data_IF_039403383851
#
_entry.id   IF_039403383851
#
_cell.length_a   1.000
_cell.length_b   1.000
_cell.length_c   1.000
_cell.angle_alpha   90.00
_cell.angle_beta   90.00
_cell.angle_gamma   90.00
#
_symmetry.space_group_name_H-M   'P 1'
#
loop_
_entity.id
_entity.type
_entity.pdbx_description
1 polymer ?
#
# COMPACT_ATOMS: atom_id res chain seq x y z
N UNK A 1 -13.27 20.38 18.48
CA UNK A 1 -12.96 18.98 17.87
C UNK A 1 -12.52 18.17 16.87
N UNK A 2 -11.55 18.49 15.84
CA UNK A 2 -11.28 18.04 14.88
C UNK A 2 -10.81 16.61 15.09
N UNK A 3 -11.91 15.90 14.14
CA UNK A 3 -11.56 14.07 14.11
C UNK A 3 -10.07 13.79 13.53
N UNK A 4 -9.13 14.02 14.23
CA UNK A 4 -8.00 13.37 13.40
C UNK A 4 -8.55 11.96 12.98
N UNK A 5 -8.83 11.67 11.68
CA UNK A 5 -8.54 10.04 10.91
C UNK A 5 -7.43 9.57 10.83
N UNK A 6 -7.43 8.53 12.10
CA UNK A 6 -6.25 8.57 12.79
C UNK A 6 -4.90 8.24 11.63
N UNK A 7 -4.27 8.95 11.83
CA UNK A 7 -3.28 8.90 11.03
C UNK A 7 -2.32 7.21 10.94
N UNK A 8 -2.08 6.72 10.23
CA UNK A 8 -2.04 5.39 9.89
C UNK A 8 -2.68 4.63 9.27
N UNK A 9 -2.20 3.22 8.88
CA UNK A 9 -2.66 2.55 7.63
C UNK A 9 -4.06 2.75 7.35
N UNK A 10 -5.34 3.00 7.61
CA UNK A 10 -6.22 3.63 6.61
C UNK A 10 -5.82 4.63 5.98
N UNK A 11 -5.82 5.82 6.97
CA UNK A 11 -5.12 6.54 6.03
C UNK A 11 -4.35 6.66 4.74
N UNK A 12 -3.05 5.89 5.14
CA UNK A 12 -2.46 5.69 4.13
C UNK A 12 -2.53 5.26 2.55
N UNK A 13 -3.86 3.69 2.98
CA UNK A 13 -4.32 3.25 1.98
C UNK A 13 -5.04 4.51 1.05
N UNK A 14 -5.70 4.94 1.97
CA UNK A 14 -6.60 5.80 0.93
C UNK A 14 -5.58 7.31 0.18
N UNK A 15 -4.38 7.84 0.69
CA UNK A 15 -3.50 8.78 0.53
C UNK A 15 -3.16 8.53 -0.56
N UNK A 16 -2.01 7.16 -0.48
CA UNK A 16 -1.26 6.89 -1.14
C UNK A 16 -1.11 6.08 -2.27
N UNK A 17 -2.84 5.61 -1.93
CA UNK A 17 -3.69 4.21 -2.96
C UNK A 17 -2.68 3.01 -3.16
N UNK A 18 -1.97 2.06 -2.07
CA UNK A 18 -1.19 1.62 -1.58
C UNK A 18 -1.98 0.21 -0.95
N UNK A 19 -1.87 -0.86 -1.15
CA UNK A 19 -2.45 -1.90 -0.31
C UNK A 19 -1.66 -2.34 1.25
N UNK A 20 -1.46 -1.45 2.07
CA UNK A 20 -0.68 -1.33 3.17
C UNK A 20 -1.61 -2.00 3.89
N UNK A 21 -1.12 -3.22 4.56
CA UNK A 21 -2.09 -3.81 5.52
C UNK A 21 -0.81 -4.41 6.88
N UNK A 22 -1.42 -4.48 8.41
CA UNK A 22 -0.41 -5.36 9.01
C UNK A 22 -0.42 -6.65 8.97
N UNK A 23 0.87 -6.65 8.62
CA UNK A 23 1.70 -8.22 8.81
C UNK A 23 1.62 -8.54 6.84
N UNK A 24 1.45 -7.84 6.13
CA UNK A 24 1.38 -7.30 4.40
C UNK A 24 2.96 -7.51 3.88
N UNK A 25 3.45 -8.14 3.53
CA UNK A 25 4.74 -8.75 2.91
C UNK A 25 4.95 -7.26 2.25
N UNK A 26 6.16 -7.09 2.37
CA UNK A 26 7.29 -6.33 1.26
C UNK A 26 8.42 -6.60 1.01
N UNK A 27 8.74 -5.49 -0.01
CA UNK A 27 9.99 -5.82 -0.51
C UNK A 27 11.07 -3.90 -0.84
N UNK A 28 12.18 -3.83 -0.03
CA UNK A 28 12.55 -2.99 -0.49
C UNK A 28 13.77 -3.36 -0.81
N UNK A 29 14.64 -2.54 -2.13
CA UNK A 29 15.69 -2.24 -2.93
C UNK A 29 16.39 -3.96 -2.22
N UNK A 30 15.71 -5.38 -2.60
CA UNK A 30 15.97 -6.58 -2.51
C UNK A 30 16.33 -6.96 -1.06
N UNK A 31 15.12 -6.20 0.10
CA UNK A 31 15.32 -6.52 1.14
C UNK A 31 13.09 -6.92 1.36
N UNK A 32 13.91 -7.61 2.12
CA UNK A 32 12.05 -8.53 2.37
C UNK A 32 11.47 -8.12 3.78
N UNK A 33 10.54 -7.38 3.74
CA UNK A 33 9.86 -7.60 5.50
C UNK A 33 8.31 -7.57 5.45
N UNK A 34 7.56 -7.51 6.80
CA UNK A 34 6.52 -7.45 6.83
C UNK A 34 5.62 -5.78 7.64
N UNK A 35 4.54 -5.52 7.35
CA UNK A 35 4.59 -3.78 7.88
C UNK A 35 3.63 -4.29 9.34
N UNK A 36 4.61 -3.91 10.46
CA UNK A 36 4.28 -3.84 11.66
C UNK A 36 3.19 -2.32 12.06
N UNK A 37 3.14 -1.75 11.22
CA UNK A 37 1.92 -0.51 11.75
C UNK A 37 2.37 0.20 10.61
N UNK A 38 1.87 2.16 11.64
CA UNK A 38 2.10 2.66 10.53
C UNK A 38 2.42 3.97 11.79
N UNK A 39 3.40 5.15 11.46
CA UNK A 39 3.51 6.68 12.42
C UNK A 39 2.90 7.78 11.18
N UNK A 40 2.31 8.17 11.76
CA UNK A 40 1.73 9.78 10.99
C UNK A 40 1.45 8.76 9.25
N UNK A 41 1.61 9.13 8.31
CA UNK A 41 2.16 9.15 7.53
C UNK A 41 2.76 8.08 6.51
N UNK A 42 3.40 7.65 7.47
CA UNK A 42 4.57 5.99 7.12
C UNK A 42 4.44 5.22 7.64
N UNK A 43 4.99 3.87 7.07
CA UNK A 43 5.04 2.70 7.28
C UNK A 43 6.38 2.14 8.37
N UNK A 44 5.64 1.41 9.26
CA UNK A 44 6.64 0.96 10.21
C UNK A 44 6.46 -0.65 9.46
N UNK A 45 7.95 -0.72 8.99
CA UNK A 45 8.69 -2.05 8.65
C UNK A 45 9.42 -2.81 9.23
N UNK A 46 9.32 -4.12 9.90
CA UNK A 46 10.23 -5.01 10.23
C UNK A 46 10.87 -5.89 8.53
N UNK A 47 12.00 -5.48 8.67
CA UNK A 47 13.02 -6.52 7.67
C UNK A 47 13.11 -7.73 8.04
N UNK A 48 13.22 -8.70 7.47
CA UNK A 48 13.68 -9.72 7.54
C UNK A 48 15.22 -9.64 8.21
N UNK A 49 15.56 -10.42 9.12
CA UNK A 49 17.17 -10.32 10.16
C UNK A 49 17.60 -9.16 11.10
N UNK A 50 16.51 -7.97 11.03
CA UNK A 50 16.45 -6.83 11.53
C UNK A 50 15.65 -7.02 12.90
N UNK A 51 16.44 -6.20 14.46
CA UNK A 51 15.45 -6.31 15.41
C UNK A 51 14.56 -5.20 15.47
N UNK A 52 14.53 -3.99 14.75
CA UNK A 52 13.89 -3.03 14.68
C UNK A 52 12.99 -3.29 13.24
N UNK A 53 11.83 -2.21 13.94
CA UNK A 53 11.49 -1.67 12.56
C UNK A 53 11.52 -0.53 11.89
N UNK A 54 11.82 -0.48 10.59
CA UNK A 54 12.21 0.59 9.76
C UNK A 54 11.04 2.07 9.53
N UNK A 55 11.11 3.15 8.97
CA UNK A 55 10.23 3.88 9.23
C UNK A 55 10.58 4.13 7.57
N UNK A 56 9.15 3.72 6.40
CA UNK A 56 9.37 3.75 5.04
C UNK A 56 8.16 4.79 4.43
N UNK A 57 8.46 4.99 3.79
CA UNK A 57 7.21 6.05 2.78
C UNK A 57 6.80 5.06 1.81
N UNK A 58 5.11 5.15 1.75
CA UNK A 58 4.41 3.96 1.44
C UNK A 58 4.63 3.51 -0.29
N UNK A 59 5.48 4.57 -0.72
CA UNK A 59 5.37 4.52 -2.27
C UNK A 59 6.70 4.08 -2.49
N UNK A 60 7.39 3.99 -1.72
CA UNK A 60 9.06 3.43 -1.76
C UNK A 60 9.35 1.83 -1.59
N UNK A 61 8.42 1.15 -1.11
CA UNK A 61 7.52 -0.10 -0.96
C UNK A 61 7.22 -0.82 -2.38
N UNK A 62 7.76 -2.11 -2.52
CA UNK A 62 7.10 -3.26 -3.75
C UNK A 62 6.31 -3.86 -2.70
N UNK A 63 5.00 -4.57 -2.74
CA UNK A 63 3.99 -5.15 -2.09
C UNK A 63 3.83 -6.20 -2.69
N UNK A 64 4.50 -7.38 -2.15
CA UNK A 64 4.35 -8.67 -2.18
C UNK A 64 3.20 -9.70 -1.62
N UNK A 65 2.09 -9.39 -2.88
CA UNK A 65 0.62 -10.06 -2.40
C UNK A 65 0.85 -11.83 -1.98
N UNK A 66 0.28 -12.20 -1.01
CA UNK A 66 -0.30 -13.02 -0.11
C UNK A 66 -1.55 -13.40 -0.89
N UNK A 67 -1.71 -13.69 -2.56
CA UNK A 67 -2.87 -14.26 -2.77
C UNK A 67 -4.17 -13.47 -2.67
N UNK A 68 -4.81 -13.18 -3.67
CA UNK A 68 -5.86 -12.55 -3.96
C UNK A 68 -6.17 -10.64 -3.35
N UNK A 69 -6.12 -10.33 -4.48
CA UNK A 69 -6.76 -8.68 -4.10
C UNK A 69 -6.48 -7.64 -3.26
N UNK A 70 -5.37 -7.09 -4.33
CA UNK A 70 -5.59 -5.33 -4.84
C UNK A 70 -5.13 -5.09 -5.65
N UNK A 71 -5.93 -5.13 -6.75
CA UNK A 71 -5.62 -4.52 -8.16
C UNK A 71 -5.60 -2.72 -7.82
N UNK A 72 -4.56 -2.43 -8.43
CA UNK A 72 -4.86 -0.80 -7.58
C UNK A 72 -5.96 -0.78 -8.82
N UNK A 73 -7.06 0.65 -8.65
CA UNK A 73 -8.04 1.11 -9.32
C UNK A 73 -7.33 1.18 -10.80
N UNK A 74 -7.29 0.14 -11.64
CA UNK A 74 -6.84 0.29 -13.19
C UNK A 74 -7.55 1.65 -13.52
N UNK A 75 -6.89 3.16 -13.69
CA UNK A 75 -7.87 4.08 -13.75
C UNK A 75 -8.23 3.41 -15.22
N UNK A 76 -9.85 3.16 -14.96
CA UNK A 76 -10.68 2.50 -16.66
C UNK A 76 -10.22 3.63 -17.70
N UNK A 77 -9.69 3.20 -18.73
CA UNK A 77 -8.89 3.16 -20.43
C UNK A 77 -9.93 1.90 -20.48
N UNK A 78 -10.78 2.40 -20.68
CA UNK A 78 -11.84 1.74 -21.71
C UNK A 78 -12.99 2.13 -22.28
N UNK A 79 -13.37 3.62 -22.90
CA UNK A 79 -14.19 4.04 -23.73
C UNK A 79 -14.06 3.80 -25.09
N UNK A 80 -13.93 2.07 -24.74
CA UNK A 80 -13.74 2.08 -26.52
C UNK A 80 -15.13 1.51 -27.70
N UNK A 81 -15.46 2.73 -27.94
CA UNK A 81 -16.32 2.39 -29.22
C UNK A 81 -16.89 1.70 -29.25
N UNK A 82 -18.26 1.65 -29.77
CA UNK A 82 -19.60 0.67 -30.29
C UNK A 82 -20.59 2.32 -30.52
N UNK A 83 -21.17 2.20 -31.74
CA UNK A 83 -22.23 2.62 -32.31
C UNK A 83 -21.77 1.62 -33.86
N UNK A 84 -22.40 0.46 -34.23
CA UNK A 84 -22.70 0.20 -35.16
C UNK A 84 -23.59 1.06 -35.91
N UNK A 85 -23.45 1.16 -37.18
CA UNK A 85 -24.12 0.72 -38.33
C UNK A 85 -25.57 0.74 -38.57
N UNK A 86 -25.89 1.51 -39.71
CA UNK A 86 -27.17 1.61 -40.21
C UNK A 86 -26.49 1.98 -41.27
#
# INVERSE_FOLDING_TARGET
MVEYFRVGLPYIRMRFRVPARRGGRVELRGRFGAITGASGEYLLVRFDGEPAASIVHPIELNYVEAGEAAEPPRASRNGARQTSGE
#
